data_IF_953524903909
#
_entry.id   IF_953524903909
#
_cell.length_a   1.000
_cell.length_b   1.000
_cell.length_c   1.000
_cell.angle_alpha   90.00
_cell.angle_beta   90.00
_cell.angle_gamma   90.00
#
_symmetry.space_group_name_H-M   'P 1'
#
loop_
_entity.id
_entity.type
_entity.pdbx_description
1 polymer ?
#
# COMPACT_ATOMS: atom_id res chain seq x y z
N UNK A 1 9.42 7.12 43.47
CA UNK A 1 8.89 7.61 42.13
C UNK A 1 9.95 8.34 41.38
N UNK A 2 10.81 7.50 40.70
CA UNK A 2 12.06 8.21 39.81
C UNK A 2 11.42 8.90 38.63
N UNK A 3 11.92 10.18 38.70
CA UNK A 3 11.72 11.11 37.37
C UNK A 3 12.79 10.41 36.36
N UNK A 4 12.30 9.51 35.99
CA UNK A 4 13.05 9.55 34.14
C UNK A 4 12.20 9.87 33.42
N UNK A 5 12.06 11.43 33.27
CA UNK A 5 11.89 12.12 32.02
C UNK A 5 12.44 11.23 30.74
N UNK A 6 12.45 10.37 30.47
CA UNK A 6 13.13 10.03 29.36
C UNK A 6 13.02 10.92 27.40
N UNK A 7 14.33 11.02 27.84
CA UNK A 7 14.61 12.24 26.60
C UNK A 7 13.36 11.75 24.99
N UNK A 8 12.61 12.85 24.45
CA UNK A 8 11.76 12.72 23.34
C UNK A 8 12.40 11.78 22.46
N UNK A 9 11.74 10.78 22.05
CA UNK A 9 12.14 10.00 20.85
C UNK A 9 11.80 10.77 19.73
N UNK A 10 12.81 10.72 18.74
CA UNK A 10 12.64 11.44 17.12
C UNK A 10 12.55 10.57 16.12
N UNK A 11 11.70 10.72 15.20
CA UNK A 11 12.01 10.38 13.62
C UNK A 11 11.64 11.30 12.53
N UNK A 12 13.15 11.57 11.87
CA UNK A 12 12.45 12.46 10.80
C UNK A 12 12.21 11.73 9.15
N UNK A 13 11.52 12.14 8.77
CA UNK A 13 11.07 11.51 7.34
C UNK A 13 11.25 12.80 6.35
N UNK A 14 11.39 12.35 5.41
CA UNK A 14 11.57 13.15 3.63
C UNK A 14 11.03 12.50 2.54
N UNK A 15 10.55 13.19 1.73
CA UNK A 15 9.79 13.07 0.53
C UNK A 15 10.22 13.93 -0.22
N UNK A 16 9.80 12.89 -1.71
CA UNK A 16 9.93 14.15 -2.92
C UNK A 16 8.25 15.06 -3.23
N UNK A 17 8.27 15.59 -4.14
CA UNK A 17 7.21 16.82 -4.62
C UNK A 17 6.37 15.28 -5.31
N UNK A 18 5.04 15.02 -4.28
CA UNK A 18 4.03 13.68 -4.91
C UNK A 18 3.42 14.33 -6.48
N UNK A 19 3.01 15.37 -6.54
CA UNK A 19 2.80 16.16 -7.95
C UNK A 19 3.32 15.72 -8.98
N UNK A 20 5.38 15.07 -8.65
CA UNK A 20 5.58 14.70 -9.82
C UNK A 20 4.81 12.77 -10.50
N UNK A 21 4.69 12.63 -9.34
CA UNK A 21 4.22 10.80 -9.52
C UNK A 21 2.79 11.15 -9.82
N UNK A 22 1.79 12.10 -9.56
CA UNK A 22 0.95 12.10 -9.68
C UNK A 22 0.96 12.60 -11.42
N UNK A 23 1.07 13.23 -11.77
CA UNK A 23 1.56 14.08 -13.26
C UNK A 23 1.84 12.62 -14.29
N UNK A 24 3.01 11.79 -13.67
CA UNK A 24 3.55 10.74 -14.51
C UNK A 24 2.08 9.47 -14.60
N UNK A 25 2.10 9.14 -13.57
CA UNK A 25 0.87 8.01 -13.73
C UNK A 25 -0.72 8.46 -14.80
N UNK A 26 -0.73 9.84 -15.01
CA UNK A 26 -2.01 9.78 -16.27
C UNK A 26 -1.21 9.72 -17.63
N UNK A 27 0.14 9.56 -17.62
CA UNK A 27 0.97 9.40 -18.77
C UNK A 27 1.30 7.44 -18.89
N UNK A 28 1.16 7.13 -18.18
CA UNK A 28 2.08 5.55 -17.75
C UNK A 28 1.21 4.19 -18.23
N UNK A 29 1.31 3.05 -17.92
CA UNK A 29 -0.28 2.26 -17.90
C UNK A 29 0.90 1.77 -16.07
N UNK A 30 -0.68 1.54 -15.51
CA UNK A 30 -0.22 1.28 -14.04
C UNK A 30 1.21 0.36 -13.35
N UNK A 31 1.21 -0.43 -14.77
CA UNK A 31 2.67 -1.43 -14.24
C UNK A 31 3.91 -0.46 -15.09
N UNK A 32 4.18 0.28 -15.90
CA UNK A 32 4.81 1.19 -15.64
C UNK A 32 5.90 1.99 -14.95
N UNK A 33 4.21 2.51 -14.29
CA UNK A 33 4.34 3.60 -13.17
C UNK A 33 4.78 3.05 -12.09
N UNK A 34 4.43 1.74 -11.56
CA UNK A 34 4.70 1.33 -10.56
C UNK A 34 5.86 0.67 -10.66
N UNK A 35 6.87 0.49 -11.74
CA UNK A 35 7.92 -0.03 -12.29
C UNK A 35 9.18 0.93 -11.86
N UNK A 36 8.48 2.32 -12.62
CA UNK A 36 9.60 3.83 -12.60
C UNK A 36 9.76 3.99 -10.73
N UNK A 37 8.74 3.84 -10.39
CA UNK A 37 9.02 3.94 -8.67
C UNK A 37 10.01 2.89 -8.09
N UNK A 38 9.48 1.66 -8.53
CA UNK A 38 10.55 0.89 -7.81
C UNK A 38 11.57 0.78 -8.38
N UNK A 39 12.11 1.36 -9.37
CA UNK A 39 13.60 1.78 -9.99
C UNK A 39 13.99 2.79 -9.52
N UNK A 40 12.97 3.79 -8.86
CA UNK A 40 13.84 5.51 -8.25
C UNK A 40 13.55 6.32 -9.29
N UNK A 41 13.22 5.92 -10.58
CA UNK A 41 13.00 6.97 -11.69
C UNK A 41 11.61 7.68 -10.95
N UNK A 42 10.63 7.84 -10.30
CA UNK A 42 9.60 8.35 -9.84
C UNK A 42 9.60 8.02 -8.60
N UNK A 43 9.34 9.03 -7.34
CA UNK A 43 9.02 9.22 -6.09
C UNK A 43 7.54 8.39 -5.72
N UNK A 44 8.16 7.64 -4.68
CA UNK A 44 6.94 6.89 -4.46
C UNK A 44 6.27 7.91 -3.55
N UNK A 45 4.92 7.25 -2.82
CA UNK A 45 4.10 8.01 -2.19
C UNK A 45 4.81 8.80 -0.67
N UNK A 46 4.38 9.58 -0.10
CA UNK A 46 5.36 10.05 1.12
C UNK A 46 4.58 9.38 1.95
N UNK A 47 3.59 8.79 2.34
CA UNK A 47 2.61 7.61 3.05
C UNK A 47 3.58 6.42 3.46
N UNK A 48 4.43 6.15 2.33
CA UNK A 48 5.48 4.97 2.25
C UNK A 48 6.87 5.38 3.14
N UNK A 49 7.03 6.57 3.30
CA UNK A 49 8.60 7.07 3.93
C UNK A 49 7.55 7.14 5.32
N UNK A 50 6.85 8.09 5.37
CA UNK A 50 6.23 8.04 6.36
C UNK A 50 6.04 7.04 7.77
N UNK A 51 5.33 5.92 6.91
CA UNK A 51 5.42 4.61 7.52
C UNK A 51 6.44 3.64 7.16
N UNK A 52 7.83 3.68 6.56
CA UNK A 52 8.85 2.87 6.58
C UNK A 52 8.09 1.62 5.62
N UNK A 53 7.11 1.62 4.84
CA UNK A 53 6.92 0.60 4.04
C UNK A 53 7.38 0.60 2.55
N UNK A 54 7.91 -0.42 1.94
CA UNK A 54 8.82 -0.37 0.82
C UNK A 54 7.99 -1.77 -0.37
N UNK A 55 7.96 -1.28 -1.40
CA UNK A 55 7.37 -1.82 -2.39
C UNK A 55 8.57 -3.06 -2.86
N UNK A 56 8.60 -4.24 -2.23
CA UNK A 56 9.16 -5.62 -2.64
C UNK A 56 8.95 -6.22 -3.94
N UNK A 57 8.04 -6.78 -4.50
CA UNK A 57 7.65 -7.46 -5.79
C UNK A 57 6.66 -6.95 -6.27
N UNK A 58 7.06 -6.78 -7.61
CA UNK A 58 6.03 -6.59 -8.68
C UNK A 58 5.63 -7.39 -9.72
N UNK A 59 4.30 -7.78 -9.55
CA UNK A 59 4.39 -8.37 -11.20
C UNK A 59 2.54 -8.04 -11.55
N UNK A 60 2.15 -8.76 -12.80
CA UNK A 60 0.80 -8.74 -13.01
C UNK A 60 -0.22 -9.29 -12.08
N UNK A 61 -1.20 -8.37 -11.26
CA UNK A 61 -1.84 -8.76 -10.54
C UNK A 61 -1.53 -8.95 -9.07
N UNK A 62 -0.18 -9.04 -8.63
CA UNK A 62 0.31 -8.89 -7.56
C UNK A 62 1.03 -8.55 -7.06
N UNK A 63 1.24 -7.88 -6.00
CA UNK A 63 2.16 -6.89 -5.38
C UNK A 63 2.24 -6.63 -3.70
N UNK A 64 4.05 -7.14 -3.83
CA UNK A 64 4.05 -7.46 -2.23
C UNK A 64 4.57 -5.78 -1.66
N UNK A 65 4.66 -5.47 -0.80
CA UNK A 65 4.77 -4.58 0.26
C UNK A 65 5.74 -5.18 1.47
N UNK A 66 6.66 -4.39 1.69
CA UNK A 66 7.59 -5.01 3.28
C UNK A 66 7.83 -3.56 3.87
N UNK A 67 7.54 -3.84 5.37
CA UNK A 67 7.79 -3.17 6.61
C UNK A 67 8.39 -3.60 7.60
N UNK A 68 8.98 -3.09 8.41
CA UNK A 68 10.28 -3.29 9.80
C UNK A 68 9.27 -2.60 10.30
N UNK A 69 8.22 -3.02 11.29
CA UNK A 69 7.14 -2.75 12.64
C UNK A 69 8.61 -2.13 13.34
N UNK A 70 8.06 -0.72 13.99
CA UNK A 70 8.95 0.16 14.60
C UNK A 70 7.87 1.23 15.99
N UNK A 71 8.17 1.12 17.18
CA UNK A 71 7.69 1.76 18.46
C UNK A 71 6.81 2.86 17.82
N UNK A 72 7.36 3.59 16.79
CA UNK A 72 6.64 5.00 16.47
C UNK A 72 5.30 4.43 15.77
N UNK A 73 4.78 3.08 15.12
CA UNK A 73 3.70 3.08 14.76
C UNK A 73 3.07 2.50 15.72
N UNK A 74 3.31 2.56 17.28
CA UNK A 74 2.43 2.46 18.35
C UNK A 74 1.15 2.67 18.50
N UNK A 75 0.34 2.27 18.95
CA UNK A 75 -0.97 2.74 19.60
C UNK A 75 -0.66 2.89 20.97
N UNK A 76 -1.93 3.29 21.86
CA UNK A 76 -1.82 3.56 22.99
C UNK A 76 -1.48 2.74 23.97
N UNK A 77 -2.04 1.52 23.48
CA UNK A 77 -1.97 0.21 24.42
C UNK A 77 -0.78 -0.81 24.35
N UNK A 78 0.25 -0.23 23.73
CA UNK A 78 1.80 -0.97 23.66
C UNK A 78 2.17 -1.75 22.07
N UNK A 79 1.08 -1.77 21.27
CA UNK A 79 1.17 -2.56 20.33
C UNK A 79 1.11 -1.68 19.21
N UNK A 80 1.19 -2.02 17.71
CA UNK A 80 1.65 -1.04 16.20
C UNK A 80 -0.04 -1.44 16.47
N UNK A 81 -0.31 -0.82 16.09
CA UNK A 81 -1.42 0.33 15.35
C UNK A 81 -1.90 -0.07 14.30
N UNK A 82 -3.79 -1.06 14.14
CA UNK A 82 -3.65 -2.00 12.98
C UNK A 82 -3.93 -0.98 11.97
N UNK A 83 -3.88 0.29 11.79
CA UNK A 83 -3.62 1.35 10.98
C UNK A 83 -2.71 0.99 10.03
N UNK A 84 -1.17 0.55 10.51
CA UNK A 84 -0.35 0.20 10.23
C UNK A 84 -0.34 -1.31 8.87
N UNK A 85 -0.83 -1.86 9.47
CA UNK A 85 -1.74 -3.37 8.85
C UNK A 85 -2.52 -3.11 7.41
N UNK A 86 -3.59 -1.71 7.56
CA UNK A 86 -4.92 -1.48 7.18
C UNK A 86 -3.84 -0.42 5.79
N UNK A 87 -2.82 0.07 5.77
CA UNK A 87 -2.21 1.04 5.25
C UNK A 87 -2.16 0.03 4.16
N UNK A 88 -0.57 -0.97 4.55
CA UNK A 88 -0.36 -1.83 3.93
C UNK A 88 -0.95 -2.51 2.91
N UNK A 89 -1.93 -2.94 3.35
CA UNK A 89 -2.88 -3.97 2.52
C UNK A 89 -3.36 -3.11 1.19
N UNK A 90 -4.45 -1.51 1.95
CA UNK A 90 -4.64 -0.55 1.13
C UNK A 90 -3.88 -0.90 -0.15
N UNK A 91 -2.32 -0.46 0.49
CA UNK A 91 -1.54 -0.54 -0.81
C UNK A 91 -1.00 -1.52 -1.67
N UNK A 92 -1.09 -2.68 -1.07
CA UNK A 92 -0.40 -3.91 -1.93
C UNK A 92 -1.72 -4.39 -2.92
N UNK A 93 -3.33 -4.34 -2.02
CA UNK A 93 -3.99 -4.88 -2.80
C UNK A 93 -4.36 -4.13 -3.59
N UNK A 94 -4.57 -2.26 -3.94
CA UNK A 94 -4.60 -1.47 -5.00
C UNK A 94 -3.72 -1.37 -5.95
N UNK A 95 -2.38 -1.70 -5.59
CA UNK A 95 -1.22 -1.79 -6.47
C UNK A 95 -1.27 -2.80 -7.31
N UNK A 96 -1.88 -3.83 -6.71
CA UNK A 96 -2.06 -5.32 -7.21
C UNK A 96 -2.94 -4.78 -8.58
N UNK A 97 -4.26 -4.10 -8.04
CA UNK A 97 -4.92 -3.69 -9.67
C UNK A 97 -4.55 -2.65 -10.06
N UNK A 98 -3.59 -1.82 -9.86
CA UNK A 98 -3.15 -0.89 -10.50
C UNK A 98 -2.02 -1.78 -11.74
N UNK A 99 -1.73 -2.79 -11.63
CA UNK A 99 -0.77 -3.19 -12.27
C UNK A 99 -1.96 -3.79 -13.69
N UNK A 100 -2.73 -3.88 -13.91
CA UNK A 100 -3.37 -4.22 -14.60
C UNK A 100 -4.27 -2.72 -15.42
N UNK A 101 -4.11 -1.93 -14.74
CA UNK A 101 -4.95 -0.62 -15.18
C UNK A 101 -3.58 -0.36 -16.82
N UNK A 102 -4.58 0.17 -18.04
CA UNK A 102 -3.88 0.83 -19.18
C UNK A 102 -3.91 2.59 -18.71
N UNK A 103 -2.89 2.59 -19.90
CA UNK A 103 -2.59 4.13 -19.79
C UNK A 103 -4.03 4.92 -19.49
N UNK A 104 -3.95 6.15 -18.91
CA UNK A 104 -5.16 6.91 -18.82
C UNK A 104 -6.34 6.83 -17.97
N UNK A 105 -6.84 4.92 -17.50
CA UNK A 105 -7.57 4.39 -16.61
C UNK A 105 -7.14 4.92 -15.03
N UNK A 106 -7.75 5.36 -14.07
CA UNK A 106 -7.56 5.95 -13.02
C UNK A 106 -8.54 4.61 -11.95
N UNK A 107 -8.03 4.76 -10.67
CA UNK A 107 -9.10 4.01 -9.71
C UNK A 107 -9.19 4.93 -8.58
N UNK A 108 -9.83 4.09 -7.65
CA UNK A 108 -9.79 5.05 -6.31
C UNK A 108 -10.62 3.32 -5.15
N UNK A 109 -9.93 3.70 -3.97
CA UNK A 109 -10.56 2.68 -3.00
C UNK A 109 -12.21 2.76 -2.68
N UNK A 110 -13.11 2.01 -2.52
CA UNK A 110 -14.59 2.60 -2.24
C UNK A 110 -14.44 1.83 -0.78
N UNK A 111 -13.71 0.41 -0.71
CA UNK A 111 -14.13 -0.09 0.65
C UNK A 111 -12.58 -1.10 0.69
N UNK A 112 -12.45 -0.90 2.00
CA UNK A 112 -11.46 -2.09 2.88
C UNK A 112 -11.60 -2.86 4.22
N UNK A 113 -12.37 -4.13 3.45
CA UNK A 113 -11.93 -4.66 4.72
C UNK A 113 -10.75 -5.48 5.37
N UNK A 114 -10.61 -5.69 6.58
CA UNK A 114 -9.13 -5.98 7.39
C UNK A 114 -9.81 -7.04 8.63
N UNK A 115 -9.33 -8.05 8.94
CA UNK A 115 -9.36 -9.02 9.82
C UNK A 115 -7.77 -9.30 10.34
N UNK A 116 -8.24 -8.68 12.00
CA UNK A 116 -6.80 -8.90 12.40
C UNK A 116 -6.65 -9.87 12.93
N UNK A 117 -5.25 -10.85 13.04
CA UNK A 117 -5.30 -12.15 13.44
C UNK A 117 -4.36 -12.16 14.63
N UNK A 118 -3.08 -11.30 14.08
CA UNK A 118 -2.18 -11.56 15.28
C UNK A 118 -1.39 -10.30 15.61
N UNK A 119 -1.28 -9.40 16.63
CA UNK A 119 -0.61 -8.59 17.43
C UNK A 119 0.52 -8.50 16.77
N UNK A 120 0.86 -6.81 16.18
CA UNK A 120 2.12 -6.71 15.89
C UNK A 120 2.94 -5.62 16.84
N UNK A 121 4.24 -6.72 17.14
CA UNK A 121 5.37 -5.81 17.88
C UNK A 121 6.43 -4.97 16.81
N UNK A 122 7.26 -3.89 17.32
CA UNK A 122 8.56 -4.01 16.82
C UNK A 122 9.64 -4.81 16.96
N UNK A 123 9.71 -6.09 17.71
CA UNK A 123 10.38 -7.09 17.63
C UNK A 123 9.32 -8.21 16.80
N UNK A 124 8.42 -8.21 15.98
CA UNK A 124 7.85 -9.21 15.52
C UNK A 124 8.39 -9.34 14.11
N UNK A 125 9.60 -8.44 13.64
CA UNK A 125 10.55 -9.01 12.51
C UNK A 125 9.73 -7.99 11.24
N UNK A 126 10.47 -8.69 10.13
CA UNK A 126 10.10 -7.77 8.75
C UNK A 126 8.97 -8.45 8.86
N UNK A 127 7.99 -7.74 8.36
CA UNK A 127 6.16 -8.19 7.69
C UNK A 127 6.55 -8.01 5.89
N UNK A 128 5.65 -9.29 5.58
CA UNK A 128 5.42 -8.72 4.25
C UNK A 128 3.58 -8.96 3.97
N UNK A 129 3.54 -7.93 3.08
CA UNK A 129 1.52 -8.09 2.64
C UNK A 129 1.27 -8.10 1.20
N UNK A 130 0.93 -9.19 1.05
CA UNK A 130 1.19 -9.23 -0.47
C UNK A 130 -0.87 -8.86 -1.12
N UNK A 131 -0.73 -8.67 -1.79
CA UNK A 131 -1.92 -8.09 -2.56
C UNK A 131 -2.38 -9.05 -3.85
N UNK A 132 -3.37 -9.12 -4.20
CA UNK A 132 -3.73 -10.60 -5.56
C UNK A 132 -4.74 -10.04 -5.47
N UNK A 133 -5.57 -9.81 -7.21
CA UNK A 133 -5.98 -9.57 -8.20
C UNK A 133 -7.31 -10.54 -7.15
N UNK A 134 -8.62 -10.43 -7.24
CA UNK A 134 -10.07 -11.05 -7.31
C UNK A 134 -10.55 -11.23 -8.59
N UNK A 135 -10.82 -9.64 -9.11
CA UNK A 135 -11.67 -9.63 -10.07
C UNK A 135 -11.23 -7.93 -11.04
N UNK A 136 -11.17 -8.37 -11.91
CA UNK A 136 -11.37 -6.83 -12.55
C UNK A 136 -12.45 -6.97 -13.89
N UNK A 137 -13.49 -5.61 -13.74
CA UNK A 137 -14.32 -5.24 -14.25
C UNK A 137 -14.01 -4.14 -15.21
N UNK A 138 -15.22 -3.23 -15.66
CA UNK A 138 -15.47 -2.57 -16.47
C UNK A 138 -15.28 -1.17 -15.86
N UNK A 139 -16.03 -1.50 -14.06
CA UNK A 139 -16.24 -0.22 -13.24
C UNK A 139 -15.57 -0.01 -12.19
N UNK A 140 -15.63 -1.86 -11.74
CA UNK A 140 -15.42 -2.34 -10.28
C UNK A 140 -14.43 -3.41 -10.25
N UNK A 141 -13.05 -3.67 -9.96
CA UNK A 141 -12.28 -4.25 -9.02
C UNK A 141 -11.98 -4.87 -7.97
N UNK A 142 -11.90 -6.28 -7.53
CA UNK A 142 -11.77 -6.62 -6.41
C UNK A 142 -10.30 -7.07 -6.14
N UNK A 143 -9.34 -7.32 -4.87
CA UNK A 143 -8.31 -8.09 -4.25
C UNK A 143 -8.81 -8.18 -3.47
N UNK A 144 -7.34 -8.97 -3.04
CA UNK A 144 -7.26 -10.10 -1.24
C UNK A 144 -6.06 -9.44 -1.11
N UNK A 145 -5.65 -9.25 0.34
CA UNK A 145 -4.09 -9.19 0.96
C UNK A 145 -4.29 -10.13 2.18
N UNK A 146 -2.77 -10.49 2.05
CA UNK A 146 -2.61 -11.16 3.74
C UNK A 146 -1.23 -10.24 3.97
N UNK A 147 -1.16 -10.24 5.01
CA UNK A 147 0.12 -9.90 5.95
C UNK A 147 0.72 -11.01 6.69
N UNK A 148 1.90 -11.19 6.53
CA UNK A 148 2.95 -12.56 7.16
C UNK A 148 3.87 -11.96 7.36
N UNK A 149 4.76 -12.78 8.82
CA UNK A 149 6.05 -12.89 8.48
C UNK A 149 7.09 -13.74 7.92
N UNK A 150 8.16 -14.13 7.58
CA UNK A 150 8.92 -15.09 7.05
C UNK A 150 8.64 -16.24 7.25
N UNK A 151 8.10 -16.32 8.42
CA UNK A 151 7.88 -17.81 8.62
C UNK A 151 6.46 -18.37 8.43
N UNK A 152 5.66 -17.72 7.82
CA UNK A 152 4.03 -17.63 6.94
C UNK A 152 3.19 -17.34 7.87
N UNK A 153 3.67 -16.84 9.06
CA UNK A 153 2.58 -16.48 10.28
C UNK A 153 1.42 -15.48 9.50
N UNK A 154 0.49 -16.19 10.20
CA UNK A 154 -0.69 -14.59 9.39
C UNK A 154 -1.18 -13.71 10.42
N UNK A 155 -0.80 -12.33 10.17
CA UNK A 155 -0.95 -11.40 11.09
C UNK A 155 -2.35 -10.32 10.51
N UNK A 156 -2.87 -10.35 9.47
CA UNK A 156 -4.34 -9.71 8.91
C UNK A 156 -4.19 -10.28 7.88
N UNK A 157 -5.29 -10.22 7.23
CA UNK A 157 -6.25 -10.70 5.71
C UNK A 157 -7.62 -9.75 5.33
N UNK A 158 -7.24 -9.46 4.29
CA UNK A 158 -8.51 -8.88 3.72
C UNK A 158 -9.39 -8.32 2.49
N UNK A 159 -9.67 -7.62 2.00
CA UNK A 159 -10.30 -7.07 0.88
C UNK A 159 -10.34 -6.40 0.32
N UNK A 160 -10.16 -5.09 -0.51
CA UNK A 160 -10.47 -4.72 -1.21
C UNK A 160 -11.59 -4.26 -2.61
N UNK A 161 -12.44 -3.11 -2.55
CA UNK A 161 -13.23 -2.51 -3.60
C UNK A 161 -12.77 -1.28 -4.19
N UNK A 162 -12.77 -1.29 -5.47
CA UNK A 162 -11.95 -0.25 -6.30
C UNK A 162 -13.07 0.25 -7.52
N UNK A 163 -13.29 1.41 -7.46
CA UNK A 163 -13.93 1.63 -8.69
C UNK A 163 -12.57 2.24 -10.03
N UNK A 164 -12.88 1.86 -10.54
CA UNK A 164 -11.94 1.95 -12.07
C UNK A 164 -13.29 3.07 -13.05
N UNK A 165 -11.74 4.13 -13.40
CA UNK A 165 -12.17 5.27 -14.16
C UNK A 165 -11.95 5.46 -15.96
N UNK A 166 -12.44 5.03 -16.64
CA UNK A 166 -11.81 5.04 -18.01
C UNK A 166 -12.38 6.31 -18.85
N UNK A 167 -11.12 6.73 -19.45
CA UNK A 167 -11.53 7.69 -20.07
C UNK A 167 -12.54 7.45 -21.28
N UNK A 168 -13.72 8.90 -21.39
CA UNK A 168 -14.70 8.83 -22.22
C UNK A 168 -13.80 8.59 -23.64
N UNK A 169 -14.77 7.45 -24.55
CA UNK A 169 -13.97 7.12 -26.08
C UNK A 169 -14.86 8.38 -26.09
N UNK A 170 -13.70 9.81 -27.33
CA UNK A 170 -14.57 10.47 -27.95
C UNK A 170 -14.93 10.23 -29.19
N UNK A 171 -15.95 9.71 -29.48
CA UNK A 171 -16.62 8.97 -30.61
C UNK A 171 -18.07 8.30 -30.20
N UNK A 172 -18.96 8.41 -29.08
CA UNK A 172 -20.14 7.62 -28.97
C UNK A 172 -21.29 8.57 -29.62
N UNK A 173 -21.01 8.55 -31.02
CA UNK A 173 -22.86 8.70 -31.53
C UNK A 173 -23.67 7.70 -32.09
N UNK A 174 -24.89 7.31 -31.00
CA UNK A 174 -25.79 6.76 -31.95
C UNK A 174 -27.24 7.70 -30.76
#
# INVERSE_FOLDING_TARGET
MSDLAANPRTRTVTWKDPREGASAAKKLSGMEYLRAIQRGELPGPPIAELMGFTLVELEEGKVVFGVQPGEYHYNPIGMVHGGLAATLMDSAMGCAIHTMLPVGVGYTTLELHVNYVRGIAHDSGPLQCRGEIIHIGGRVATAQGRLTDEKGHLYAHGTTTCMIFRPQLAGGRE
#
